data_IF_258359762680
#
_entry.id   IF_258359762680
#
_cell.length_a   1.000
_cell.length_b   1.000
_cell.length_c   1.000
_cell.angle_alpha   90.00
_cell.angle_beta   90.00
_cell.angle_gamma   90.00
#
_symmetry.space_group_name_H-M   'P 1'
#
loop_
_entity.id
_entity.type
_entity.pdbx_description
1 polymer ?
#
# COMPACT_ATOMS: atom_id res chain seq x y z
N UNK A 1 30.15 13.65 -12.41
CA UNK A 1 28.95 12.80 -12.67
C UNK A 1 28.19 11.82 -11.17
N UNK A 2 27.83 12.14 -10.27
CA UNK A 2 27.39 11.34 -9.44
C UNK A 2 26.48 10.46 -9.89
N UNK A 3 26.60 9.02 -9.75
CA UNK A 3 25.28 8.10 -9.95
C UNK A 3 25.13 7.93 -8.08
N UNK A 4 24.08 8.70 -8.04
CA UNK A 4 23.87 8.25 -6.87
C UNK A 4 22.84 6.87 -6.75
N UNK A 5 23.31 5.85 -5.88
CA UNK A 5 22.93 4.53 -5.90
C UNK A 5 21.98 4.78 -5.26
N UNK A 6 20.55 5.11 -5.73
CA UNK A 6 19.25 5.81 -4.90
C UNK A 6 18.93 4.02 -4.19
N UNK A 7 19.17 4.56 -2.56
CA UNK A 7 18.93 3.12 -1.72
C UNK A 7 17.28 2.97 -1.71
N UNK A 8 16.97 1.75 -2.31
CA UNK A 8 15.82 1.32 -2.31
C UNK A 8 15.22 0.64 -1.33
N UNK A 9 14.22 0.83 -0.56
CA UNK A 9 13.83 0.52 0.58
C UNK A 9 12.87 -0.56 0.77
N UNK A 10 12.47 -1.95 1.50
CA UNK A 10 12.01 -2.27 0.91
C UNK A 10 10.80 -2.95 2.03
N UNK A 11 9.38 -2.47 2.19
CA UNK A 11 8.45 -2.63 2.82
C UNK A 11 8.07 -4.07 2.44
N UNK A 12 7.58 -4.96 3.04
CA UNK A 12 6.94 -6.03 3.12
C UNK A 12 5.58 -6.16 3.66
N UNK A 13 4.11 -6.74 3.29
CA UNK A 13 3.03 -6.74 4.43
C UNK A 13 2.44 -7.69 3.65
N UNK A 14 0.84 -7.80 4.28
CA UNK A 14 -0.12 -8.13 3.72
C UNK A 14 -1.23 -7.11 4.08
N UNK A 15 -2.26 -7.57 2.77
CA UNK A 15 -3.26 -6.54 3.10
C UNK A 15 -4.43 -8.17 3.65
N UNK A 16 -5.09 -7.36 4.73
CA UNK A 16 -6.33 -8.56 5.34
C UNK A 16 -7.52 -7.60 4.90
N UNK A 17 -8.11 -8.43 4.46
CA UNK A 17 -10.02 -8.07 4.63
C UNK A 17 -10.31 -7.52 5.79
N UNK A 18 -11.06 -6.87 5.94
CA UNK A 18 -11.49 -6.61 7.50
C UNK A 18 -13.15 -6.00 7.23
N UNK A 19 -13.87 -6.58 7.97
CA UNK A 19 -15.96 -5.78 7.78
C UNK A 19 -16.34 -6.80 7.05
N UNK A 20 -16.36 -8.07 6.82
CA UNK A 20 -16.99 -8.95 6.40
C UNK A 20 -16.22 -9.67 5.04
N UNK A 21 -15.32 -8.92 4.29
CA UNK A 21 -14.35 -9.28 3.39
C UNK A 21 -13.61 -10.61 3.39
N UNK A 22 -13.53 -10.81 4.71
CA UNK A 22 -12.03 -11.96 4.72
C UNK A 22 -11.93 -12.96 4.48
N UNK A 23 -13.31 -13.52 3.58
CA UNK A 23 -14.18 -14.73 2.36
C UNK A 23 -14.22 -14.37 1.40
N UNK A 24 -14.46 -12.83 0.95
CA UNK A 24 -14.37 -12.44 -0.03
C UNK A 24 -13.10 -12.97 -1.71
N UNK A 25 -13.88 -13.90 -2.27
CA UNK A 25 -13.25 -14.22 -3.63
C UNK A 25 -12.80 -13.49 -4.42
N UNK A 26 -11.69 -12.88 -4.71
CA UNK A 26 -11.64 -11.78 -6.15
C UNK A 26 -11.88 -12.64 -7.22
N UNK A 27 -12.60 -12.15 -8.78
CA UNK A 27 -13.29 -12.51 -9.81
C UNK A 27 -12.13 -12.83 -10.25
N UNK A 28 -11.06 -11.90 -10.37
CA UNK A 28 -9.56 -12.15 -11.07
C UNK A 28 -9.38 -11.24 -12.29
N UNK A 29 -10.10 -9.78 -11.78
CA UNK A 29 -10.40 -8.87 -12.84
C UNK A 29 -9.65 -7.21 -12.07
N UNK A 30 -9.30 -7.73 -10.57
CA UNK A 30 -9.11 -6.49 -9.58
C UNK A 30 -7.82 -6.47 -9.47
N UNK A 31 -7.46 -5.00 -9.39
CA UNK A 31 -6.04 -4.56 -9.15
C UNK A 31 -5.63 -4.16 -7.68
N UNK A 32 -4.97 -4.86 -7.13
CA UNK A 32 -5.01 -4.08 -5.59
C UNK A 32 -3.29 -3.54 -5.92
N UNK A 33 -3.98 -1.88 -5.18
CA UNK A 33 -2.57 -1.05 -5.29
C UNK A 33 -2.55 -0.75 -4.08
N UNK A 34 -0.93 -0.85 -3.75
CA UNK A 34 -0.34 -0.26 -2.65
C UNK A 34 0.63 0.74 -2.71
N UNK A 35 0.75 1.73 -2.33
CA UNK A 35 1.25 2.72 -2.07
C UNK A 35 2.09 3.23 -0.54
N UNK A 36 2.97 3.70 -0.85
CA UNK A 36 3.98 4.34 0.08
C UNK A 36 3.99 5.77 -0.16
N UNK A 37 3.99 6.34 0.72
CA UNK A 37 3.66 7.89 0.76
C UNK A 37 4.14 8.26 2.16
N UNK A 38 4.84 9.18 1.62
CA UNK A 38 5.09 10.59 2.57
C UNK A 38 4.62 11.34 3.12
N UNK A 39 3.57 11.25 4.28
CA UNK A 39 3.02 12.11 5.03
C UNK A 39 3.80 13.09 6.45
N UNK A 40 4.50 13.51 6.26
CA UNK A 40 5.48 13.75 7.34
C UNK A 40 5.27 15.31 7.74
N UNK A 41 4.87 15.66 6.81
CA UNK A 41 4.08 16.71 6.60
C UNK A 41 2.74 17.14 6.10
N UNK A 42 1.74 17.88 7.55
CA UNK A 42 0.33 17.62 7.47
C UNK A 42 -0.23 18.93 6.01
N UNK A 43 1.14 19.75 6.55
CA UNK A 43 0.47 21.12 5.20
C UNK A 43 1.19 20.95 3.79
N UNK A 44 1.94 19.53 3.21
CA UNK A 44 2.36 19.62 1.87
C UNK A 44 1.52 18.61 1.20
N UNK A 45 1.97 18.25 0.03
CA UNK A 45 1.21 17.34 -0.81
C UNK A 45 1.89 16.19 -0.52
N UNK A 46 1.03 15.01 -0.43
CA UNK A 46 1.85 13.53 0.29
C UNK A 46 2.51 12.88 -1.35
N UNK A 47 4.20 12.99 -0.74
CA UNK A 47 4.79 12.18 -1.60
C UNK A 47 5.21 10.74 -2.31
N UNK A 48 4.60 10.82 -3.02
CA UNK A 48 4.55 8.53 -3.66
C UNK A 48 5.70 8.55 -3.65
N UNK A 49 6.31 7.33 -2.80
CA UNK A 49 8.19 7.31 -2.54
C UNK A 49 7.99 5.96 -3.63
N UNK A 50 6.95 4.77 -3.97
CA UNK A 50 6.93 4.05 -4.64
C UNK A 50 5.49 3.61 -4.59
N UNK A 51 5.25 2.72 -5.51
CA UNK A 51 3.89 1.81 -5.41
C UNK A 51 4.14 0.48 -6.08
N UNK A 52 3.12 -0.91 -5.75
CA UNK A 52 2.98 -2.33 -6.50
C UNK A 52 1.77 -2.19 -6.75
N UNK A 53 1.52 -2.42 -7.72
CA UNK A 53 0.60 -3.16 -8.43
C UNK A 53 0.37 -4.39 -8.63
N UNK A 54 -0.52 -5.11 -7.86
CA UNK A 54 -1.05 -6.76 -8.17
C UNK A 54 -2.46 -7.21 -8.59
N UNK A 55 -2.32 -8.03 -9.83
CA UNK A 55 -3.74 -8.04 -10.14
C UNK A 55 -3.95 -9.28 -9.64
N UNK A 56 -5.06 -9.49 -8.90
CA UNK A 56 -5.54 -10.51 -8.40
C UNK A 56 -6.28 -11.62 -9.33
N UNK A 57 -6.08 -12.59 -8.65
CA UNK A 57 -6.10 -14.01 -9.59
C UNK A 57 -8.19 -14.43 -9.17
N UNK A 58 -8.75 -14.77 -10.34
CA UNK A 58 -10.31 -15.60 -9.63
C UNK A 58 -9.76 -16.75 -8.59
N UNK A 59 -10.25 -16.43 -7.67
CA UNK A 59 -10.65 -17.16 -6.37
C UNK A 59 -9.43 -16.80 -5.44
N UNK A 60 -8.59 -16.51 -5.85
CA UNK A 60 -7.56 -15.62 -4.65
C UNK A 60 -8.71 -14.58 -3.68
N UNK A 61 -7.81 -15.05 -2.26
CA UNK A 61 -8.84 -14.17 -1.20
C UNK A 61 -7.39 -13.45 -0.73
N UNK A 62 -8.42 -12.46 0.78
CA UNK A 62 -6.93 -12.16 1.80
C UNK A 62 -6.90 -13.40 2.89
N UNK A 63 -5.60 -13.10 3.09
CA UNK A 63 -4.90 -11.80 3.20
C UNK A 63 -3.82 -11.92 2.06
N UNK A 64 -3.46 -10.96 1.14
CA UNK A 64 -3.05 -10.51 -0.32
C UNK A 64 -1.20 -10.24 0.54
N UNK A 65 -0.29 -10.74 0.15
CA UNK A 65 0.97 -10.38 0.36
C UNK A 65 1.19 -9.32 -0.83
N UNK A 66 2.10 -8.07 -0.13
CA UNK A 66 2.79 -7.26 -1.01
C UNK A 66 4.08 -7.40 -0.47
N UNK A 67 5.35 -6.57 -1.30
CA UNK A 67 6.20 -6.64 -1.46
C UNK A 67 6.95 -4.57 -2.16
N UNK A 68 6.91 -4.04 -1.59
CA UNK A 68 7.12 -2.91 -2.01
C UNK A 68 8.71 -1.98 -2.06
N UNK A 69 8.72 -1.85 -2.95
CA UNK A 69 10.23 -1.29 -2.55
C UNK A 69 9.94 0.13 -2.93
N UNK A 70 10.99 1.39 -2.34
CA UNK A 70 10.09 2.56 -2.08
C UNK A 70 11.80 3.18 -2.24
N UNK A 71 11.81 4.38 -2.42
CA UNK A 71 12.98 4.98 -2.23
C UNK A 71 13.23 6.31 -0.88
N UNK A 72 13.94 5.30 -0.23
CA UNK A 72 14.45 5.90 1.04
C UNK A 72 15.26 7.25 0.96
N UNK A 73 15.93 7.48 0.16
CA UNK A 73 16.38 8.62 0.43
C UNK A 73 16.02 9.79 -0.51
N UNK A 74 14.58 9.40 -0.46
CA UNK A 74 13.13 10.57 -1.10
C UNK A 74 12.78 11.08 0.25
N UNK A 75 12.43 9.81 1.24
CA UNK A 75 11.46 9.60 2.32
C UNK A 75 11.52 11.28 3.29
N UNK A 76 11.08 11.85 3.92
CA UNK A 76 11.91 12.55 5.05
C UNK A 76 12.17 11.97 5.96
N UNK A 77 13.77 12.43 6.00
CA UNK A 77 14.89 11.93 7.13
C UNK A 77 14.48 12.56 8.60
N UNK A 78 12.91 13.19 9.16
CA UNK A 78 12.78 12.97 10.11
C UNK A 78 12.43 11.83 10.70
N UNK A 79 12.91 11.38 11.71
CA UNK A 79 13.27 10.08 12.21
C UNK A 79 11.89 9.25 13.06
N UNK A 80 10.53 10.90 13.46
CA UNK A 80 9.12 10.09 13.67
C UNK A 80 8.40 10.30 13.11
N UNK A 81 8.33 10.59 11.74
CA UNK A 81 7.20 11.31 11.12
C UNK A 81 7.40 10.64 9.45
N UNK A 82 5.83 9.63 9.19
CA UNK A 82 5.26 10.48 8.20
C UNK A 82 5.32 8.87 7.16
N UNK A 83 5.97 8.12 7.01
CA UNK A 83 5.69 7.01 5.90
C UNK A 83 4.30 5.96 6.42
N UNK A 84 3.31 6.56 5.56
CA UNK A 84 1.76 5.82 5.15
C UNK A 84 1.85 5.02 3.92
N UNK A 85 1.33 3.59 4.58
CA UNK A 85 0.78 2.57 3.89
C UNK A 85 -0.78 3.12 2.93
N UNK A 86 -0.96 3.16 1.70
CA UNK A 86 -2.38 2.93 1.11
C UNK A 86 -2.40 1.81 0.47
N UNK A 87 -3.29 1.47 0.38
CA UNK A 87 -4.35 0.07 0.81
C UNK A 87 -5.05 0.25 -0.20
N UNK A 88 -5.18 -0.06 -1.85
CA UNK A 88 -6.58 0.42 -2.25
C UNK A 88 -6.96 -0.88 -3.20
N UNK A 89 -7.91 -1.33 -3.54
CA UNK A 89 -8.24 -2.11 -4.60
C UNK A 89 -9.22 -2.06 -5.89
N UNK A 90 -9.48 -2.13 -6.75
CA UNK A 90 -10.26 -1.16 -7.79
C UNK A 90 -10.41 -2.84 -9.02
N UNK A 91 -11.63 -2.24 -9.26
CA UNK A 91 -12.24 -3.50 -10.64
C UNK A 91 -11.34 -3.04 -12.29
N UNK A 92 -11.48 -3.47 -13.02
CA UNK A 92 -10.87 -3.65 -14.37
C UNK A 92 -11.75 -2.38 -14.69
N UNK A 93 -12.94 -1.98 -14.51
CA UNK A 93 -13.44 -1.00 -14.78
C UNK A 93 -12.80 1.12 -13.83
N UNK A 94 -11.94 0.57 -12.96
CA UNK A 94 -11.21 1.59 -12.33
C UNK A 94 -12.32 1.99 -11.11
N UNK A 95 -13.61 0.90 -10.86
CA UNK A 95 -14.11 1.11 -9.72
C UNK A 95 -13.34 0.86 -8.03
N UNK A 96 -13.49 1.43 -7.40
CA UNK A 96 -12.94 1.29 -5.70
C UNK A 96 -13.35 0.44 -4.69
N UNK A 97 -13.20 -0.76 -5.15
CA UNK A 97 -14.40 -1.77 -4.12
C UNK A 97 -13.63 -1.69 -2.63
N UNK A 98 -12.34 -1.89 -2.69
CA UNK A 98 -12.03 -1.75 -1.15
C UNK A 98 -10.99 -0.99 -1.44
N UNK A 99 -10.79 -0.05 0.15
CA UNK A 99 -9.32 1.09 0.77
C UNK A 99 -9.64 1.10 2.61
N UNK A 100 -7.70 1.02 2.57
CA UNK A 100 -8.18 1.43 3.78
C UNK A 100 -8.74 2.42 3.94
N UNK A 101 -8.74 2.48 5.38
CA UNK A 101 -9.49 3.53 5.95
C UNK A 101 -8.82 4.75 7.34
N UNK A 102 -7.57 3.29 7.69
CA UNK A 102 -6.27 3.15 8.40
C UNK A 102 -5.25 3.47 7.71
N UNK A 103 -4.61 5.06 8.09
CA UNK A 103 -3.66 4.96 7.59
C UNK A 103 -2.22 4.19 8.94
N UNK A 104 -1.51 3.76 7.68
CA UNK A 104 -0.67 2.60 8.35
C UNK A 104 0.85 2.95 8.38
N UNK A 105 1.29 3.62 9.49
CA UNK A 105 2.42 4.16 9.31
C UNK A 105 3.89 2.83 9.34
N UNK A 106 4.65 2.66 8.36
CA UNK A 106 5.65 2.07 8.21
C UNK A 106 6.73 2.43 9.32
N UNK A 107 7.07 2.11 10.73
CA UNK A 107 7.30 1.64 11.42
C UNK A 107 8.34 0.37 11.81
N UNK A 108 7.63 -0.58 11.39
CA UNK A 108 7.74 -1.92 11.28
C UNK A 108 8.17 -2.58 9.87
N UNK A 109 9.28 -3.26 10.21
CA UNK A 109 9.46 -4.10 8.33
C UNK A 109 8.27 -5.08 8.06
N UNK A 110 7.59 -5.42 9.04
CA UNK A 110 6.26 -6.14 8.75
C UNK A 110 5.13 -5.61 8.98
N UNK A 111 4.44 -5.44 8.27
CA UNK A 111 2.95 -4.48 8.05
C UNK A 111 1.78 -5.49 7.25
N UNK A 112 0.76 -5.20 8.21
CA UNK A 112 -0.69 -5.72 8.10
C UNK A 112 -1.55 -4.56 7.64
N UNK A 113 -2.09 -4.45 6.80
CA UNK A 113 -3.18 -3.41 6.21
C UNK A 113 -4.42 -3.43 5.74
N UNK A 114 -5.32 -3.28 7.03
CA UNK A 114 -6.75 -3.70 6.86
C UNK A 114 -7.31 -2.60 6.17
N UNK A 115 -8.35 -3.96 4.81
CA UNK A 115 -8.92 -3.32 3.85
C UNK A 115 -10.04 -3.78 4.00
N UNK A 116 -10.99 -2.21 3.85
CA UNK A 116 -12.83 -2.29 4.28
C UNK A 116 -13.11 -2.51 2.69
N UNK A 117 -14.28 -2.92 2.45
CA UNK A 117 -15.27 -2.67 1.97
C UNK A 117 -16.03 -1.18 1.74
N UNK A 118 -15.81 -0.76 0.67
CA UNK A 118 -16.43 0.32 0.33
C UNK A 118 -17.76 0.29 -0.02
N UNK A 119 -18.29 1.08 0.50
CA UNK A 119 -20.10 0.68 0.28
C UNK A 119 -20.63 2.05 -0.71
#
# INVERSE_FOLDING_TARGET
MYMQTKMAAKVTGSVVGKGGCEDNAFNGNEILIVEVQDTSRADAPSISLGQQKITLKKGEKFPINFDIEYQEEEASKVPDYGLTLSARIEDNNGQLLYINDTSTSIKDKKIEVAAYIKF
#
